data_IF_702252886287
#
_entry.id   IF_702252886287
#
_cell.length_a   1.000
_cell.length_b   1.000
_cell.length_c   1.000
_cell.angle_alpha   90.00
_cell.angle_beta   90.00
_cell.angle_gamma   90.00
#
_symmetry.space_group_name_H-M   'P 1'
#
loop_
_entity.id
_entity.type
_entity.pdbx_description
1 polymer ?
#
# COMPACT_ATOMS: atom_id res chain seq x y z
N UNK A 1 17.85 -13.46 24.70
CA UNK A 1 16.77 -14.04 24.19
C UNK A 1 16.40 -14.15 22.99
N UNK A 2 16.65 -15.53 21.87
CA UNK A 2 16.34 -15.30 20.38
C UNK A 2 15.24 -15.23 20.39
N UNK A 3 14.34 -14.71 19.86
CA UNK A 3 12.87 -14.51 18.98
C UNK A 3 12.45 -15.32 17.97
N UNK A 4 11.70 -16.58 18.73
CA UNK A 4 11.43 -18.24 17.44
C UNK A 4 10.63 -17.21 16.10
N UNK A 5 11.33 -16.75 15.20
CA UNK A 5 10.37 -16.59 13.75
C UNK A 5 9.78 -17.87 13.78
N UNK A 6 8.15 -17.72 13.72
CA UNK A 6 7.01 -18.60 13.40
C UNK A 6 7.07 -18.51 11.86
N UNK A 7 7.60 -19.61 11.45
CA UNK A 7 7.48 -20.32 9.86
C UNK A 7 6.41 -20.94 10.43
N UNK A 8 5.26 -20.54 9.28
CA UNK A 8 4.02 -21.13 9.09
C UNK A 8 4.42 -22.41 8.31
N UNK A 9 4.22 -23.35 8.33
CA UNK A 9 4.19 -24.23 7.56
C UNK A 9 2.65 -24.22 7.45
N UNK A 10 2.07 -24.76 6.16
CA UNK A 10 0.53 -24.58 5.73
C UNK A 10 0.66 -26.21 5.47
N UNK A 11 -0.13 -26.90 6.08
CA UNK A 11 -0.72 -27.85 5.84
C UNK A 11 -1.82 -27.94 3.98
N UNK A 12 -1.35 -28.66 3.16
CA UNK A 12 -1.83 -29.29 2.38
C UNK A 12 -3.31 -30.20 2.61
N UNK A 13 -4.35 -29.23 2.67
CA UNK A 13 -5.79 -30.32 2.59
C UNK A 13 -6.54 -29.85 1.95
N UNK A 14 -7.12 -30.94 1.15
CA UNK A 14 -7.70 -30.70 0.14
C UNK A 14 -8.84 -29.91 -0.15
N UNK A 15 -9.11 -28.93 -0.57
CA UNK A 15 -10.14 -27.34 -0.60
C UNK A 15 -10.97 -27.59 -1.62
N UNK A 16 -12.01 -28.31 -0.76
CA UNK A 16 -13.39 -28.36 -0.76
C UNK A 16 -14.26 -27.73 -0.13
N UNK A 17 -15.12 -26.78 -1.29
CA UNK A 17 -16.47 -26.12 -0.95
C UNK A 17 -16.47 -25.42 0.41
N UNK A 18 -15.50 -24.78 1.24
CA UNK A 18 -15.63 -23.63 2.16
C UNK A 18 -14.96 -22.87 2.00
N UNK A 19 -16.04 -21.55 1.08
CA UNK A 19 -15.64 -20.20 1.27
C UNK A 19 -16.88 -19.44 0.49
N UNK A 20 -18.00 -18.87 1.51
CA UNK A 20 -18.49 -18.36 1.26
C UNK A 20 -19.87 -18.29 1.88
N UNK A 21 -19.99 -18.30 3.14
CA UNK A 21 -21.60 -17.61 3.66
C UNK A 21 -21.22 -17.00 4.71
N UNK A 22 -21.51 -15.40 4.48
CA UNK A 22 -21.70 -14.39 5.58
C UNK A 22 -23.08 -15.32 6.42
N UNK A 23 -22.87 -15.20 8.17
CA UNK A 23 -23.88 -15.05 8.82
C UNK A 23 -25.40 -15.99 8.45
N UNK A 24 -25.12 -17.71 8.51
CA UNK A 24 -25.85 -18.30 9.04
C UNK A 24 -25.27 -19.25 9.83
N UNK A 25 -25.85 -18.98 11.21
CA UNK A 25 -25.38 -20.17 12.01
C UNK A 25 -25.28 -21.90 11.62
N UNK A 26 -23.94 -22.25 11.39
CA UNK A 26 -23.95 -23.32 11.14
C UNK A 26 -24.58 -24.19 12.30
N UNK A 27 -26.07 -24.27 12.10
CA UNK A 27 -26.42 -26.04 13.20
C UNK A 27 -25.75 -27.26 13.14
N UNK A 28 -24.38 -27.27 14.02
CA UNK A 28 -24.18 -28.46 13.78
C UNK A 28 -25.49 -29.78 13.68
N UNK A 29 -24.65 -30.57 12.59
CA UNK A 29 -25.76 -32.06 12.41
C UNK A 29 -26.48 -32.54 13.26
N UNK A 30 -27.26 -32.34 13.47
CA UNK A 30 -28.49 -33.39 14.01
C UNK A 30 -28.49 -34.67 13.31
N UNK A 31 -28.59 -35.28 14.13
CA UNK A 31 -28.39 -36.87 13.52
C UNK A 31 -30.03 -37.13 13.49
N UNK A 32 -30.42 -37.10 12.14
CA UNK A 32 -31.48 -37.72 11.40
C UNK A 32 -31.74 -38.65 10.12
N UNK A 33 -32.86 -38.82 9.67
CA UNK A 33 -33.08 -39.81 8.85
C UNK A 33 -33.81 -38.88 7.19
N UNK A 34 -33.57 -39.34 6.61
CA UNK A 34 -34.34 -39.00 4.74
C UNK A 34 -35.51 -40.17 5.18
N UNK A 35 -36.30 -39.31 4.57
CA UNK A 35 -37.63 -39.74 4.52
C UNK A 35 -38.36 -39.58 2.90
N UNK A 36 -39.17 -40.14 2.54
CA UNK A 36 -39.81 -39.72 1.10
C UNK A 36 -41.54 -39.97 1.37
N UNK A 37 -42.35 -39.26 0.31
CA UNK A 37 -43.68 -39.38 0.02
C UNK A 37 -43.81 -39.31 -1.47
N UNK A 38 -45.18 -39.10 -1.80
CA UNK A 38 -45.58 -38.70 -3.25
C UNK A 38 -44.94 -37.72 -3.16
N UNK A 39 -44.62 -36.50 -2.29
CA UNK A 39 -44.35 -35.03 -2.81
C UNK A 39 -43.45 -34.98 -2.72
N UNK A 40 -42.03 -35.44 -2.21
CA UNK A 40 -40.48 -35.53 -2.10
C UNK A 40 -39.96 -35.92 -0.97
N UNK A 41 -38.75 -35.72 -0.88
CA UNK A 41 -37.67 -36.07 -0.12
C UNK A 41 -37.91 -35.00 0.71
N UNK A 42 -37.61 -35.15 2.56
CA UNK A 42 -37.50 -34.29 3.54
C UNK A 42 -36.29 -34.78 4.79
N UNK A 43 -35.59 -34.10 5.65
CA UNK A 43 -34.60 -34.77 6.29
C UNK A 43 -35.44 -34.32 7.66
N UNK A 44 -35.81 -35.54 8.84
CA UNK A 44 -36.40 -35.84 9.88
C UNK A 44 -35.17 -35.85 10.90
N UNK A 45 -35.04 -34.56 11.61
CA UNK A 45 -33.85 -35.30 12.83
C UNK A 45 -34.68 -35.97 14.52
N UNK A 46 -33.87 -36.62 15.15
CA UNK A 46 -33.98 -37.46 16.09
C UNK A 46 -34.74 -36.90 17.41
N UNK A 47 -35.12 -35.55 16.92
CA UNK A 47 -35.66 -35.00 17.95
C UNK A 47 -37.38 -34.78 17.54
N UNK A 48 -37.56 -35.50 16.46
CA UNK A 48 -39.25 -35.39 15.94
C UNK A 48 -39.22 -34.09 14.79
N UNK A 49 -38.37 -33.19 15.23
CA UNK A 49 -38.18 -32.45 13.85
C UNK A 49 -37.77 -32.50 12.88
N UNK A 50 -37.76 -31.37 11.66
CA UNK A 50 -37.33 -31.65 9.83
C UNK A 50 -36.77 -30.40 9.59
N UNK A 51 -35.96 -30.36 8.70
CA UNK A 51 -35.64 -29.30 7.48
C UNK A 51 -36.49 -28.61 6.88
N UNK A 52 -36.56 -27.06 7.50
CA UNK A 52 -37.42 -26.40 6.63
C UNK A 52 -36.51 -24.75 6.41
N UNK A 53 -36.84 -24.70 5.07
CA UNK A 53 -36.21 -22.99 4.79
C UNK A 53 -34.60 -23.16 4.84
N UNK A 54 -33.63 -24.04 4.87
CA UNK A 54 -32.56 -23.70 5.40
C UNK A 54 -31.33 -25.00 4.71
N UNK A 55 -30.20 -24.40 4.61
CA UNK A 55 -29.14 -25.18 4.24
C UNK A 55 -28.40 -26.53 5.05
N UNK A 56 -28.77 -27.66 4.54
CA UNK A 56 -28.30 -28.84 5.71
C UNK A 56 -27.16 -29.28 4.83
N UNK A 57 -26.15 -30.15 5.46
CA UNK A 57 -24.68 -30.40 4.93
C UNK A 57 -25.00 -32.06 5.68
N UNK A 58 -25.39 -32.79 4.93
CA UNK A 58 -25.63 -34.54 5.41
C UNK A 58 -24.51 -35.40 4.73
N UNK A 59 -23.79 -35.83 5.52
CA UNK A 59 -22.34 -36.64 4.95
C UNK A 59 -21.90 -36.03 3.71
N UNK A 60 -21.08 -34.74 4.38
CA UNK A 60 -20.45 -33.69 3.74
C UNK A 60 -20.80 -33.39 2.07
N UNK A 61 -22.34 -33.38 2.19
CA UNK A 61 -22.74 -33.15 1.01
C UNK A 61 -23.91 -32.36 1.14
N UNK A 62 -24.24 -30.74 0.50
CA UNK A 62 -25.18 -30.09 0.93
C UNK A 62 -26.87 -30.05 -0.16
N UNK A 63 -27.43 -29.75 0.88
CA UNK A 63 -28.73 -30.20 0.25
C UNK A 63 -29.28 -28.80 0.81
N UNK A 64 -30.49 -28.05 0.16
CA UNK A 64 -31.51 -27.20 0.45
C UNK A 64 -33.10 -27.71 0.85
N UNK A 65 -33.50 -26.94 1.98
CA UNK A 65 -35.00 -27.72 2.26
C UNK A 65 -35.50 -26.07 1.95
N UNK A 66 -36.91 -26.60 1.32
CA UNK A 66 -37.93 -25.67 1.08
C UNK A 66 -39.03 -24.99 2.46
N UNK A 67 -40.13 -24.25 2.37
CA UNK A 67 -40.48 -23.51 3.11
C UNK A 67 -41.78 -24.90 3.57
N UNK A 68 -41.88 -25.74 2.71
CA UNK A 68 -43.18 -26.90 2.99
C UNK A 68 -41.76 -28.28 3.61
N UNK A 69 -41.01 -28.03 3.94
CA UNK A 69 -40.23 -29.25 4.74
C UNK A 69 -39.21 -29.58 3.46
N UNK A 70 -39.78 -30.43 2.07
CA UNK A 70 -39.26 -31.00 1.30
C UNK A 70 -37.81 -30.41 0.95
N UNK A 71 -36.83 -31.42 0.34
CA UNK A 71 -35.69 -31.43 -0.62
C UNK A 71 -35.85 -30.45 -1.92
N UNK A 72 -35.21 -29.33 -2.11
CA UNK A 72 -35.33 -28.96 -3.52
C UNK A 72 -34.60 -29.96 -3.76
N UNK A 73 -34.94 -29.81 -5.70
CA UNK A 73 -33.83 -30.84 -6.55
C UNK A 73 -34.12 -30.38 -8.16
N UNK A 74 -33.35 -30.05 -9.13
CA UNK A 74 -33.09 -29.75 -10.24
C UNK A 74 -33.88 -28.59 -10.39
N UNK A 75 -32.89 -27.58 -9.27
CA UNK A 75 -33.35 -26.06 -9.34
C UNK A 75 -32.32 -25.33 -8.70
N UNK A 76 -32.21 -23.77 -8.85
CA UNK A 76 -31.28 -23.46 -8.02
C UNK A 76 -32.23 -22.51 -7.07
N UNK A 77 -31.10 -22.46 -5.59
CA UNK A 77 -31.43 -22.11 -4.34
C UNK A 77 -30.25 -21.23 -4.06
N UNK A 78 -30.39 -19.97 -3.81
CA UNK A 78 -29.90 -19.32 -2.92
C UNK A 78 -28.08 -19.15 -3.59
N UNK A 79 -28.67 -18.96 -5.35
CA UNK A 79 -26.74 -19.20 -5.91
C UNK A 79 -26.37 -20.34 -6.43
N UNK A 80 -26.75 -21.44 -6.15
CA UNK A 80 -26.32 -22.78 -6.12
C UNK A 80 -27.23 -23.52 -6.54
N UNK A 81 -26.87 -24.30 -7.89
CA UNK A 81 -27.52 -25.60 -8.09
C UNK A 81 -27.59 -26.84 -7.19
N UNK A 82 -28.99 -27.33 -7.21
CA UNK A 82 -29.20 -28.43 -6.43
C UNK A 82 -29.78 -29.93 -7.58
N UNK A 83 -28.64 -30.61 -8.29
CA UNK A 83 -29.11 -31.61 -9.06
C UNK A 83 -30.28 -32.29 -8.92
N UNK A 84 -30.54 -33.27 -9.39
CA UNK A 84 -31.46 -34.39 -9.50
C UNK A 84 -31.85 -35.16 -7.93
N UNK A 85 -30.63 -35.41 -7.13
CA UNK A 85 -30.38 -36.20 -6.31
C UNK A 85 -30.63 -35.17 -5.08
N UNK A 86 -30.70 -34.17 -5.49
CA UNK A 86 -30.93 -32.96 -4.19
C UNK A 86 -29.39 -32.48 -3.94
N UNK A 87 -28.07 -33.19 -4.36
CA UNK A 87 -27.03 -32.77 -3.77
C UNK A 87 -26.72 -31.33 -5.04
N UNK A 88 -26.39 -30.08 -3.65
CA UNK A 88 -25.67 -29.44 -4.36
C UNK A 88 -24.60 -29.37 -4.79
N UNK A 89 -24.58 -28.99 -6.37
CA UNK A 89 -23.66 -29.39 -7.69
C UNK A 89 -22.74 -27.84 -7.37
N UNK A 90 -21.83 -28.12 -6.94
CA UNK A 90 -20.54 -26.91 -7.37
C UNK A 90 -20.18 -27.01 -8.85
N UNK A 91 -20.95 -27.36 -9.30
CA UNK A 91 -20.48 -27.59 -11.24
C UNK A 91 -21.40 -26.96 -11.83
N UNK A 92 -22.70 -26.01 -11.40
CA UNK A 92 -23.34 -25.96 -12.66
C UNK A 92 -23.61 -24.62 -13.38
N UNK A 93 -23.84 -25.50 -14.98
CA UNK A 93 -23.82 -24.99 -16.11
C UNK A 93 -25.03 -24.64 -16.78
N UNK A 94 -25.12 -23.79 -17.36
CA UNK A 94 -25.70 -23.26 -18.46
C UNK A 94 -25.44 -21.51 -18.78
N UNK A 95 -24.88 -21.00 -17.89
CA UNK A 95 -24.20 -19.62 -18.58
C UNK A 95 -23.31 -20.10 -19.85
N UNK A 96 -23.04 -18.99 -20.52
CA UNK A 96 -22.57 -18.67 -21.35
C UNK A 96 -21.61 -17.81 -21.38
N UNK A 97 -20.15 -17.68 -21.73
CA UNK A 97 -19.60 -16.33 -21.29
C UNK A 97 -19.93 -15.23 -23.06
N UNK A 98 -20.55 -14.15 -22.05
CA UNK A 98 -20.66 -13.02 -22.57
C UNK A 98 -19.76 -11.80 -23.17
N UNK A 99 -19.32 -10.86 -24.13
CA UNK A 99 -18.67 -9.54 -23.90
C UNK A 99 -19.20 -9.19 -24.84
N UNK A 100 -18.89 -7.67 -24.45
CA UNK A 100 -19.07 -6.47 -24.81
C UNK A 100 -17.60 -5.16 -24.84
N UNK A 101 -18.13 -4.22 -25.49
CA UNK A 101 -16.63 -3.30 -25.37
C UNK A 101 -16.01 -3.28 -23.58
N UNK A 102 -16.87 -3.11 -22.74
CA UNK A 102 -16.32 -3.03 -21.23
C UNK A 102 -15.99 -4.07 -20.89
N UNK A 103 -16.31 -5.31 -21.64
CA UNK A 103 -15.31 -6.35 -20.89
C UNK A 103 -16.33 -7.71 -21.20
N UNK A 104 -15.86 -9.19 -20.39
CA UNK A 104 -16.39 -10.52 -20.60
C UNK A 104 -17.52 -10.64 -19.07
N UNK A 105 -18.56 -11.17 -19.17
CA UNK A 105 -18.81 -11.64 -18.57
C UNK A 105 -19.88 -13.05 -18.30
N UNK A 106 -20.31 -13.92 -17.47
CA UNK A 106 -20.67 -15.43 -17.17
C UNK A 106 -22.23 -14.78 -16.90
N UNK A 107 -23.54 -15.42 -17.91
CA UNK A 107 -24.53 -15.21 -17.62
C UNK A 107 -25.22 -16.33 -18.61
N UNK A 108 -26.28 -16.98 -17.62
CA UNK A 108 -27.38 -17.68 -17.66
C UNK A 108 -28.51 -17.54 -18.29
N UNK A 109 -29.69 -18.38 -19.49
CA UNK A 109 -30.81 -18.08 -19.72
C UNK A 109 -31.63 -17.20 -19.55
N UNK A 110 -31.84 -17.03 -17.83
CA UNK A 110 -32.29 -16.71 -17.16
C UNK A 110 -32.48 -15.15 -16.95
N UNK A 111 -30.84 -14.73 -17.61
CA UNK A 111 -30.26 -13.23 -17.76
C UNK A 111 -29.66 -13.05 -15.86
N UNK A 112 -29.61 -14.40 -15.09
CA UNK A 112 -28.67 -14.66 -13.84
C UNK A 112 -26.88 -14.04 -14.32
N UNK A 113 -26.05 -13.65 -13.65
CA UNK A 113 -24.55 -13.03 -13.98
C UNK A 113 -24.36 -13.22 -12.56
N UNK A 114 -22.75 -13.58 -12.28
CA UNK A 114 -22.11 -13.41 -11.03
C UNK A 114 -21.84 -12.22 -10.86
N UNK A 115 -21.60 -11.51 -9.75
CA UNK A 115 -21.13 -10.38 -8.99
C UNK A 115 -20.73 -10.34 -7.83
N UNK A 116 -19.05 -9.91 -7.45
CA UNK A 116 -18.50 -10.01 -6.64
C UNK A 116 -17.95 -10.95 -6.09
N UNK A 117 -18.20 -12.03 -6.91
CA UNK A 117 -17.83 -13.46 -6.36
C UNK A 117 -16.96 -14.31 -7.02
N UNK A 118 -16.46 -15.39 -6.52
CA UNK A 118 -15.36 -16.66 -7.56
C UNK A 118 -16.43 -17.54 -8.02
N UNK A 119 -16.57 -17.80 -9.00
CA UNK A 119 -17.11 -19.07 -10.05
C UNK A 119 -16.12 -20.27 -11.03
N UNK A 120 -16.41 -21.37 -10.25
CA UNK A 120 -15.54 -22.23 -10.85
C UNK A 120 -16.13 -22.75 -12.57
N UNK A 121 -15.66 -22.51 -13.45
CA UNK A 121 -16.14 -22.68 -14.94
C UNK A 121 -14.86 -23.45 -15.70
N UNK A 122 -15.81 -24.63 -15.98
CA UNK A 122 -14.71 -25.55 -16.80
C UNK A 122 -13.08 -25.56 -16.29
N UNK A 123 -13.32 -26.08 -15.10
CA UNK A 123 -12.49 -26.77 -14.39
C UNK A 123 -11.52 -25.36 -13.58
N UNK A 124 -11.62 -24.09 -14.13
CA UNK A 124 -11.12 -22.62 -13.59
C UNK A 124 -11.71 -21.96 -12.53
N UNK A 125 -11.48 -21.35 -11.80
CA UNK A 125 -11.78 -20.00 -11.32
C UNK A 125 -11.88 -18.90 -11.70
N UNK A 126 -12.39 -18.30 -11.72
CA UNK A 126 -12.94 -16.57 -12.20
C UNK A 126 -13.28 -16.18 -11.47
N UNK A 127 -13.16 -14.50 -10.92
CA UNK A 127 -13.42 -13.76 -10.29
C UNK A 127 -14.70 -12.96 -11.15
N UNK A 128 -15.44 -12.22 -10.54
CA UNK A 128 -16.79 -11.56 -11.05
C UNK A 128 -16.68 -9.99 -10.12
N UNK A 129 -16.41 -9.11 -10.62
CA UNK A 129 -16.30 -7.76 -10.13
C UNK A 129 -17.71 -7.24 -9.46
N UNK A 130 -17.79 -5.85 -8.80
CA UNK A 130 -19.43 -5.40 -8.04
C UNK A 130 -19.82 -5.16 -9.73
N UNK A 131 -19.44 -5.13 -10.85
CA UNK A 131 -20.18 -4.54 -11.96
C UNK A 131 -20.68 -5.90 -12.96
N UNK A 132 -20.09 -7.43 -12.44
CA UNK A 132 -20.82 -8.16 -13.25
C UNK A 132 -19.24 -8.87 -14.14
N UNK A 133 -18.46 -7.71 -14.34
CA UNK A 133 -17.53 -8.41 -15.43
C UNK A 133 -16.32 -8.95 -14.86
N UNK A 134 -15.60 -10.04 -15.18
CA UNK A 134 -14.42 -10.81 -15.30
C UNK A 134 -13.49 -9.81 -15.13
N UNK A 135 -13.37 -10.26 -13.72
CA UNK A 135 -11.62 -9.75 -13.51
C UNK A 135 -10.58 -9.92 -14.02
N UNK A 136 -9.74 -9.40 -14.82
CA UNK A 136 -8.12 -10.21 -15.58
C UNK A 136 -7.00 -9.66 -15.20
N UNK A 137 -6.61 -10.16 -15.09
CA UNK A 137 -4.80 -9.55 -15.44
C UNK A 137 -4.35 -9.06 -13.69
N UNK A 138 -5.32 -9.71 -12.56
CA UNK A 138 -5.21 -8.93 -11.59
C UNK A 138 -5.44 -9.69 -10.21
N UNK A 139 -4.81 -9.16 -8.98
CA UNK A 139 -4.78 -9.67 -7.53
C UNK A 139 -6.52 -9.60 -7.02
N UNK A 140 -7.15 -10.63 -6.46
CA UNK A 140 -8.53 -10.40 -5.85
C UNK A 140 -7.65 -10.75 -4.17
N UNK A 141 -7.81 -9.82 -3.52
CA UNK A 141 -7.12 -10.55 -2.10
C UNK A 141 -5.88 -11.23 -2.76
N UNK A 142 -5.94 -12.05 -1.88
CA UNK A 142 -4.81 -13.03 -1.57
C UNK A 142 -4.66 -13.52 -3.05
N UNK A 143 -5.38 -13.63 -4.05
CA UNK A 143 -5.55 -14.68 -5.44
C UNK A 143 -4.99 -13.85 -6.64
N UNK A 144 -4.71 -13.89 -7.87
CA UNK A 144 -4.97 -13.93 -8.87
C UNK A 144 -5.51 -14.42 -10.31
N UNK A 145 -5.99 -14.00 -11.09
CA UNK A 145 -6.18 -14.28 -12.01
C UNK A 145 -5.28 -13.48 -13.18
N UNK A 146 -5.12 -14.66 -13.92
CA UNK A 146 -3.85 -14.33 -15.33
C UNK A 146 -5.30 -12.96 -16.16
N UNK A 147 -4.44 -12.93 -17.37
CA UNK A 147 -5.41 -12.05 -18.68
C UNK A 147 -6.46 -12.85 -19.12
N UNK A 148 -6.58 -14.20 -18.79
CA UNK A 148 -7.82 -14.83 -19.66
C UNK A 148 -8.75 -15.03 -18.76
N UNK A 149 -8.58 -14.14 -16.97
CA UNK A 149 -9.43 -14.48 -15.93
C UNK A 149 -9.28 -15.46 -15.34
N UNK A 150 -8.12 -16.80 -15.23
CA UNK A 150 -8.24 -18.12 -14.51
C UNK A 150 -7.84 -17.70 -13.45
N UNK A 151 -7.58 -18.40 -12.34
CA UNK A 151 -7.23 -17.97 -10.80
C UNK A 151 -5.74 -18.75 -11.22
N UNK A 152 -4.78 -18.34 -10.93
CA UNK A 152 -3.54 -19.46 -10.50
C UNK A 152 -3.11 -19.60 -8.78
N UNK A 153 -3.51 -20.77 -9.34
CA UNK A 153 -3.28 -21.78 -7.83
C UNK A 153 -2.00 -21.08 -7.03
N UNK A 154 -0.94 -20.59 -7.85
CA UNK A 154 -0.03 -20.55 -6.45
C UNK A 154 1.23 -19.10 -7.15
N UNK A 155 -0.01 -18.29 -7.41
CA UNK A 155 0.62 -16.91 -7.45
C UNK A 155 1.56 -16.48 -6.26
N UNK A 156 2.39 -15.58 -6.61
CA UNK A 156 3.62 -15.37 -5.49
C UNK A 156 3.06 -13.78 -5.62
N UNK A 157 2.54 -13.09 -4.37
CA UNK A 157 2.67 -11.64 -4.46
C UNK A 157 4.09 -10.95 -4.00
N UNK A 158 4.62 -10.18 -4.46
CA UNK A 158 6.14 -9.88 -4.82
C UNK A 158 5.86 -8.21 -4.08
N UNK A 159 5.66 -8.03 -2.92
CA UNK A 159 6.03 -6.16 -2.50
C UNK A 159 6.89 -5.20 -2.98
N UNK A 160 6.44 -4.40 -4.16
CA UNK A 160 7.60 -3.98 -4.69
C UNK A 160 7.46 -2.73 -3.82
N UNK A 161 6.89 -1.96 -2.77
CA UNK A 161 6.96 -1.22 -1.87
C UNK A 161 8.68 -0.60 -1.76
N UNK A 162 8.80 0.30 -1.88
CA UNK A 162 10.17 1.01 -1.08
C UNK A 162 10.44 2.43 -2.09
N UNK A 163 11.68 2.82 -2.10
CA UNK A 163 12.28 3.77 -3.03
C UNK A 163 12.97 2.90 -4.25
N UNK A 164 12.79 3.97 -4.87
CA UNK A 164 13.77 3.49 -6.14
C UNK A 164 14.54 4.78 -6.76
N UNK A 165 15.76 4.74 -6.94
CA UNK A 165 16.11 6.32 -6.99
C UNK A 165 17.34 6.27 -8.46
N UNK A 166 16.75 6.78 -9.20
CA UNK A 166 17.17 6.29 -10.73
C UNK A 166 19.21 6.62 -10.85
N UNK A 167 19.50 5.60 -11.45
CA UNK A 167 20.80 5.34 -11.85
C UNK A 167 21.73 6.13 -12.32
N UNK A 168 21.28 7.31 -12.94
CA UNK A 168 21.69 8.18 -13.84
C UNK A 168 22.73 9.38 -13.68
N UNK A 169 21.76 9.96 -12.52
CA UNK A 169 22.19 11.56 -11.77
C UNK A 169 21.47 11.12 -10.29
N UNK A 170 21.03 10.28 -9.99
CA UNK A 170 20.33 10.11 -8.72
C UNK A 170 19.40 11.36 -7.89
N UNK A 171 18.90 11.86 -8.85
CA UNK A 171 17.77 13.31 -8.93
C UNK A 171 16.55 12.58 -8.66
N UNK A 172 15.81 11.33 -9.66
CA UNK A 172 14.70 10.79 -9.68
C UNK A 172 14.62 9.90 -8.36
N UNK A 173 13.58 10.13 -7.81
CA UNK A 173 12.86 9.30 -7.28
C UNK A 173 11.35 8.61 -7.53
N UNK A 174 11.65 7.35 -7.49
CA UNK A 174 9.86 6.62 -7.76
C UNK A 174 9.69 6.28 -5.80
N UNK A 175 8.78 6.62 -5.36
CA UNK A 175 7.99 5.81 -3.76
C UNK A 175 7.05 4.90 -4.24
N UNK A 176 7.16 3.52 -3.72
CA UNK A 176 5.66 2.74 -3.93
C UNK A 176 5.44 2.38 -2.48
N UNK A 177 4.30 2.73 -2.20
CA UNK A 177 3.49 2.22 -1.30
C UNK A 177 2.49 1.72 -1.93
N UNK A 178 2.57 0.28 -1.09
CA UNK A 178 1.49 -0.28 -0.78
C UNK A 178 0.40 -0.41 0.20
N UNK A 179 -0.94 -0.34 -0.42
CA UNK A 179 -2.07 0.84 0.24
C UNK A 179 -2.85 -0.14 1.10
N UNK A 180 -3.53 -1.24 0.46
CA UNK A 180 -4.67 -2.12 0.79
C UNK A 180 -4.97 -3.21 -0.61
N UNK A 181 -4.88 -4.18 -0.25
CA UNK A 181 -5.04 -5.74 -1.28
C UNK A 181 -3.66 -5.39 -2.00
N UNK A 182 -4.19 -5.19 -3.50
CA UNK A 182 -2.92 -5.31 -4.28
C UNK A 182 -2.58 -3.77 -5.19
N UNK A 183 -3.09 -2.51 -4.31
CA UNK A 183 -3.28 -1.13 -4.71
C UNK A 183 -2.04 -0.68 -4.33
N UNK A 184 -1.50 -0.03 -5.13
CA UNK A 184 0.07 0.93 -4.72
C UNK A 184 -0.56 2.39 -5.09
N UNK A 185 0.15 3.16 -4.15
CA UNK A 185 0.09 4.67 -4.71
C UNK A 185 1.60 4.52 -4.83
N UNK A 186 1.75 5.32 -6.18
CA UNK A 186 3.14 5.57 -6.69
C UNK A 186 3.21 7.05 -7.23
N UNK A 187 4.59 7.70 -6.43
CA UNK A 187 4.94 8.81 -6.76
C UNK A 187 6.39 8.71 -7.22
N UNK A 188 6.16 9.62 -8.37
CA UNK A 188 7.64 10.35 -9.35
C UNK A 188 7.91 11.35 -8.97
N UNK A 189 8.94 11.84 -8.75
CA UNK A 189 9.58 13.03 -8.20
C UNK A 189 10.70 13.50 -9.13
N UNK A 190 11.09 14.16 -9.69
CA UNK A 190 11.98 14.51 -10.76
C UNK A 190 12.11 15.95 -11.17
N UNK A 191 13.47 16.57 -10.31
CA UNK A 191 13.92 17.51 -9.91
C UNK A 191 14.44 17.85 -11.86
N UNK A 192 14.16 18.94 -11.98
CA UNK A 192 14.92 18.81 -13.62
C UNK A 192 16.01 20.46 -14.03
N UNK A 193 15.68 20.87 -12.66
CA UNK A 193 16.55 21.85 -12.20
C UNK A 193 16.49 22.08 -10.60
N UNK A 194 17.81 22.85 -10.46
CA UNK A 194 17.99 23.53 -9.11
C UNK A 194 16.69 24.56 -8.61
N UNK A 195 15.48 24.37 -9.53
CA UNK A 195 14.50 26.16 -9.08
C UNK A 195 13.11 24.91 -9.72
N UNK A 196 12.95 23.67 -10.32
CA UNK A 196 11.70 23.09 -10.99
C UNK A 196 11.71 21.40 -10.25
N UNK A 197 11.13 21.11 -9.72
CA UNK A 197 10.40 19.48 -9.77
C UNK A 197 9.46 19.74 -10.00
N UNK A 198 9.61 18.58 -10.89
CA UNK A 198 8.05 17.52 -11.09
C UNK A 198 7.55 16.23 -10.75
N UNK A 199 6.24 16.44 -10.53
CA UNK A 199 5.73 15.36 -9.64
C UNK A 199 4.62 14.53 -10.45
N UNK A 200 5.04 13.35 -10.14
CA UNK A 200 3.88 12.74 -10.61
C UNK A 200 2.76 11.56 -9.78
N UNK A 201 1.49 11.60 -9.50
CA UNK A 201 0.64 10.24 -8.49
C UNK A 201 0.31 9.47 -9.55
N UNK A 202 0.54 8.26 -8.99
CA UNK A 202 0.09 7.21 -9.64
C UNK A 202 -1.14 6.68 -8.46
N UNK A 203 -2.18 5.76 -9.26
CA UNK A 203 -2.61 4.54 -8.03
C UNK A 203 -3.26 3.85 -9.02
N UNK A 204 -2.76 2.38 -8.66
CA UNK A 204 -2.79 0.90 -9.28
C UNK A 204 -2.45 0.26 -8.80
N UNK A 205 -2.60 -1.01 -9.49
CA UNK A 205 -2.64 -2.50 -9.09
C UNK A 205 -1.29 -2.93 -10.05
N UNK A 206 -0.51 -4.07 -9.50
CA UNK A 206 0.75 -4.00 -10.06
C UNK A 206 0.56 -5.81 -10.55
N UNK A 207 0.95 -6.38 -11.40
CA UNK A 207 0.28 -7.72 -11.96
C UNK A 207 1.22 -8.40 -11.63
N UNK A 208 1.40 -9.72 -12.21
CA UNK A 208 2.43 -10.58 -11.85
C UNK A 208 3.55 -10.64 -12.36
N UNK A 209 3.37 -9.62 -13.88
CA UNK A 209 4.99 -9.26 -14.17
C UNK A 209 5.25 -8.55 -13.88
N UNK A 210 5.01 -8.35 -12.67
CA UNK A 210 5.77 -6.51 -12.17
C UNK A 210 5.36 -5.74 -12.75
N UNK A 211 4.35 -5.66 -13.68
CA UNK A 211 3.95 -4.62 -14.55
C UNK A 211 3.36 -3.62 -13.94
N UNK A 212 2.65 -2.56 -14.18
CA UNK A 212 2.04 -1.37 -13.48
C UNK A 212 1.61 -0.76 -14.76
N UNK A 213 0.13 -0.68 -14.94
CA UNK A 213 -0.07 -0.03 -16.19
C UNK A 213 -1.38 1.00 -15.77
N UNK A 214 -1.16 2.37 -16.08
CA UNK A 214 -2.05 3.05 -15.27
C UNK A 214 -2.62 4.00 -16.70
N UNK A 215 -4.12 4.36 -16.40
CA UNK A 215 -4.59 5.32 -17.68
C UNK A 215 -4.79 6.93 -17.27
N UNK A 216 -4.34 7.31 -15.62
CA UNK A 216 -4.91 8.81 -15.35
C UNK A 216 -3.68 8.52 -14.21
N UNK A 217 -2.79 9.55 -14.37
CA UNK A 217 -1.90 10.26 -13.43
C UNK A 217 -1.65 11.83 -13.62
N UNK A 218 -1.75 12.37 -12.43
CA UNK A 218 -1.84 13.36 -12.47
C UNK A 218 0.00 14.17 -12.43
N UNK A 219 0.02 14.61 -13.36
CA UNK A 219 1.62 15.71 -12.99
C UNK A 219 1.28 17.11 -12.33
N UNK A 220 2.24 17.59 -11.37
CA UNK A 220 2.43 18.81 -10.99
C UNK A 220 4.01 19.18 -10.99
N UNK A 221 3.96 20.27 -11.51
CA UNK A 221 5.15 21.41 -11.82
C UNK A 221 5.23 21.64 -10.85
N UNK A 222 6.84 22.30 -9.98
CA UNK A 222 6.57 23.25 -8.74
C UNK A 222 7.85 24.36 -8.91
N UNK A 223 7.94 25.30 -9.17
CA UNK A 223 8.82 26.34 -9.18
C UNK A 223 8.94 26.93 -8.18
N UNK A 224 10.84 26.74 -7.63
CA UNK A 224 11.14 27.16 -6.67
C UNK A 224 11.30 28.66 -6.94
N UNK A 225 11.49 29.59 -6.14
CA UNK A 225 11.93 30.99 -6.07
C UNK A 225 13.19 31.00 -5.73
N UNK A 226 13.82 32.36 -6.35
CA UNK A 226 15.56 32.70 -5.11
C UNK A 226 14.95 33.23 -3.61
N UNK A 227 13.89 33.45 -3.21
CA UNK A 227 13.63 33.36 -1.96
C UNK A 227 12.96 32.77 -0.78
N UNK A 228 12.93 31.47 -1.45
CA UNK A 228 12.41 30.45 -0.89
C UNK A 228 10.94 30.41 -1.16
N UNK A 229 10.03 31.21 -2.10
CA UNK A 229 8.99 30.82 -2.25
C UNK A 229 8.72 29.51 -3.35
N UNK A 230 7.45 28.85 -2.88
CA UNK A 230 7.35 27.93 -4.40
C UNK A 230 5.61 28.14 -4.75
N UNK A 231 5.50 28.11 -6.02
CA UNK A 231 4.37 28.07 -7.16
C UNK A 231 4.14 26.60 -7.32
N UNK A 232 3.25 25.62 -7.34
CA UNK A 232 2.95 24.43 -8.09
C UNK A 232 1.23 25.20 -8.96
N UNK A 233 1.68 24.04 -10.42
CA UNK A 233 0.56 23.44 -10.81
C UNK A 233 0.23 22.52 -11.60
N UNK A 234 -0.49 22.06 -11.86
CA UNK A 234 -1.12 20.68 -12.18
C UNK A 234 -0.78 20.78 -13.61
N UNK A 235 -0.14 20.26 -14.62
CA UNK A 235 0.43 20.23 -15.68
C UNK A 235 -0.77 19.47 -16.56
N UNK A 236 -1.03 17.89 -16.42
CA UNK A 236 -2.09 17.52 -16.46
C UNK A 236 -2.57 15.84 -15.60
N UNK A 237 -4.20 15.38 -15.83
CA UNK A 237 -4.40 14.48 -15.03
C UNK A 237 -4.87 13.28 -15.76
N UNK A 238 -4.47 13.17 -17.10
CA UNK A 238 -5.03 11.80 -18.06
C UNK A 238 -3.75 11.35 -18.34
N UNK A 239 -2.48 11.32 -17.45
CA UNK A 239 -1.41 10.85 -17.91
C UNK A 239 -1.53 9.15 -18.46
N UNK A 240 -1.28 8.83 -18.94
CA UNK A 240 -0.95 6.93 -19.72
C UNK A 240 0.19 6.69 -19.66
N UNK A 241 0.67 5.29 -19.03
CA UNK A 241 2.32 4.67 -19.52
C UNK A 241 2.38 3.50 -18.39
N UNK A 242 2.88 2.85 -18.18
CA UNK A 242 3.50 1.83 -17.38
C UNK A 242 4.60 1.93 -17.37
N UNK A 243 4.87 1.39 -15.68
CA UNK A 243 6.06 1.16 -14.93
C UNK A 243 6.18 -1.25 -14.87
N UNK A 244 8.01 -0.89 -14.76
CA UNK A 244 7.65 -2.32 -14.97
C UNK A 244 8.71 -2.81 -13.53
N UNK A 245 8.06 -3.50 -12.73
CA UNK A 245 9.30 -3.90 -11.58
C UNK A 245 9.99 -5.08 -11.58
N UNK A 246 11.12 -5.31 -11.13
CA UNK A 246 11.61 -6.67 -10.42
C UNK A 246 11.96 -6.45 -9.16
N UNK A 247 12.54 -7.37 -8.45
CA UNK A 247 12.75 -7.70 -7.36
C UNK A 247 13.76 -6.25 -6.74
N UNK A 248 14.75 -5.55 -7.80
CA UNK A 248 15.71 -4.41 -7.22
C UNK A 248 15.68 -3.41 -8.15
N UNK A 249 14.61 -2.93 -9.01
CA UNK A 249 14.76 -2.06 -10.00
C UNK A 249 13.30 -1.48 -10.37
N UNK A 250 13.24 -1.10 -11.32
CA UNK A 250 12.07 -0.30 -11.72
C UNK A 250 12.11 0.51 -13.10
N UNK A 251 11.54 0.55 -14.41
CA UNK A 251 11.41 1.18 -15.26
C UNK A 251 10.41 2.20 -15.84
N UNK A 252 9.94 2.78 -15.57
CA UNK A 252 9.38 4.24 -15.76
C UNK A 252 9.07 4.24 -17.18
N UNK A 253 8.05 4.54 -18.00
CA UNK A 253 7.77 5.25 -19.12
C UNK A 253 6.53 5.77 -19.18
N UNK A 254 6.38 7.21 -18.75
CA UNK A 254 5.13 8.40 -19.59
C UNK A 254 4.90 8.24 -20.76
N UNK A 255 3.71 7.59 -21.45
CA UNK A 255 3.53 7.73 -22.76
C UNK A 255 3.15 9.11 -23.36
N UNK A 256 2.53 9.99 -22.48
CA UNK A 256 2.30 11.30 -22.36
C UNK A 256 3.15 12.20 -23.20
N UNK A 257 4.33 12.48 -22.59
CA UNK A 257 6.05 13.42 -22.17
C UNK A 257 7.16 12.86 -23.06
N UNK A 258 6.84 11.47 -23.44
CA UNK A 258 7.62 10.55 -23.40
C UNK A 258 9.18 10.52 -22.50
N UNK A 259 8.78 10.71 -21.65
CA UNK A 259 9.41 10.99 -20.33
C UNK A 259 10.25 9.40 -19.88
N UNK A 260 11.74 9.52 -19.13
CA UNK A 260 11.85 8.16 -18.48
C UNK A 260 12.42 7.14 -19.42
N UNK A 261 11.73 7.41 -20.86
CA UNK A 261 12.21 6.32 -21.93
C UNK A 261 13.63 5.43 -21.67
N UNK A 262 13.43 4.44 -21.35
CA UNK A 262 14.92 3.66 -21.06
C UNK A 262 15.80 3.95 -19.42
N UNK A 263 15.23 4.85 -18.66
CA UNK A 263 16.06 5.38 -16.94
C UNK A 263 15.11 3.45 -16.07
N UNK A 264 16.79 3.56 -15.38
CA UNK A 264 16.20 2.58 -14.64
C UNK A 264 16.57 3.20 -13.72
N UNK A 265 15.56 2.50 -12.33
CA UNK A 265 15.34 3.55 -11.05
C UNK A 265 15.85 1.76 -10.23
N UNK A 266 17.05 2.12 -9.06
CA UNK A 266 17.21 1.13 -8.53
C UNK A 266 16.50 1.18 -6.90
N UNK A 267 16.15 0.13 -6.29
CA UNK A 267 15.29 -0.09 -5.50
C UNK A 267 16.72 0.14 -4.23
N UNK A 268 16.16 0.95 -3.28
CA UNK A 268 16.93 1.32 -2.29
C UNK A 268 16.81 0.22 -1.00
N UNK A 269 18.27 0.12 -0.74
CA UNK A 269 18.15 -1.11 0.14
C UNK A 269 17.67 -0.47 1.60
N UNK A 270 16.66 -0.88 2.18
CA UNK A 270 16.88 -0.83 3.69
C UNK A 270 18.33 -1.25 4.31
N UNK A 271 19.03 -0.13 4.49
CA UNK A 271 20.43 -0.10 5.02
C UNK A 271 20.06 -0.42 6.63
N UNK A 272 19.85 -0.82 7.47
CA UNK A 272 20.03 -1.32 8.68
C UNK A 272 21.23 -0.82 8.70
N UNK A 273 21.08 0.87 9.56
CA UNK A 273 22.66 1.44 9.48
C UNK A 273 22.89 0.51 10.87
N UNK A 274 24.22 -0.17 10.60
CA UNK A 274 24.82 -0.71 11.63
C UNK A 274 26.00 0.45 12.36
N UNK A 275 25.38 1.56 12.96
CA UNK A 275 26.13 2.46 13.15
C UNK A 275 24.79 3.39 14.39
N UNK A 276 25.56 3.74 15.50
CA UNK A 276 25.20 4.54 16.57
C UNK A 276 23.77 5.58 15.81
N UNK A 277 22.68 5.58 16.45
CA UNK A 277 21.42 6.42 16.34
C UNK A 277 21.95 7.18 17.19
N UNK A 278 22.16 8.75 15.99
CA UNK A 278 22.42 10.25 16.81
C UNK A 278 20.54 11.21 16.46
N UNK A 279 19.84 10.47 16.59
CA UNK A 279 18.60 11.12 16.44
C UNK A 279 18.07 11.70 18.01
N UNK A 280 17.47 12.92 18.20
CA UNK A 280 17.07 13.35 19.49
C UNK A 280 16.99 14.58 19.41
N UNK A 281 16.16 15.41 20.35
CA UNK A 281 16.37 16.28 21.07
C UNK A 281 17.08 16.84 21.98
N UNK A 282 17.85 18.11 22.28
CA UNK A 282 19.39 18.22 22.78
C UNK A 282 18.75 19.54 22.93
N UNK A 283 19.08 20.24 23.99
CA UNK A 283 18.22 21.44 24.90
C UNK A 283 20.06 21.83 25.30
N UNK A 284 19.87 23.23 25.88
CA UNK A 284 21.12 23.75 26.67
C UNK A 284 20.64 23.54 27.92
N UNK A 285 21.67 22.74 28.73
CA UNK A 285 21.16 22.03 29.78
C UNK A 285 21.20 23.41 30.94
N UNK A 286 21.33 24.37 31.07
CA UNK A 286 21.16 26.14 31.47
C UNK A 286 19.46 26.67 31.30
N UNK A 287 19.68 27.17 30.27
CA UNK A 287 18.79 27.63 29.90
C UNK A 287 17.40 27.25 29.32
N UNK A 288 17.26 25.82 29.00
CA UNK A 288 16.59 24.77 28.29
C UNK A 288 15.91 25.94 27.27
N UNK A 289 16.14 26.89 26.50
CA UNK A 289 15.81 28.02 25.28
C UNK A 289 16.16 27.32 24.24
N UNK A 290 17.39 27.36 24.17
CA UNK A 290 18.20 27.06 22.78
C UNK A 290 17.41 25.14 22.86
N UNK A 291 17.46 24.69 21.45
CA UNK A 291 17.48 23.17 21.27
C UNK A 291 18.04 22.82 19.26
N UNK A 292 18.51 21.57 19.25
CA UNK A 292 18.92 20.94 18.50
C UNK A 292 17.55 19.74 18.30
N UNK A 293 17.34 20.16 16.83
CA UNK A 293 16.75 18.43 16.51
C UNK A 293 17.41 17.81 15.60
N UNK A 294 18.09 16.89 15.62
CA UNK A 294 18.51 15.61 15.12
C UNK A 294 17.29 14.47 14.92
N UNK A 295 17.40 14.53 12.96
CA UNK A 295 16.01 13.54 13.10
C UNK A 295 16.82 12.50 11.83
N UNK A 296 16.95 11.39 12.14
CA UNK A 296 17.37 10.31 11.18
C UNK A 296 16.33 10.26 10.06
N UNK A 297 17.12 10.79 8.50
CA UNK A 297 16.29 9.91 7.42
C UNK A 297 16.95 8.81 6.36
N UNK A 298 16.54 9.27 5.56
CA UNK A 298 17.42 7.83 4.86
C UNK A 298 18.41 7.95 4.39
N UNK A 299 19.09 6.70 4.26
CA UNK A 299 20.56 6.60 3.74
C UNK A 299 22.01 6.87 5.00
N UNK A 300 21.74 7.22 6.34
CA UNK A 300 22.04 7.88 7.18
C UNK A 300 22.74 9.04 6.95
N UNK A 301 21.35 9.72 6.35
CA UNK A 301 21.40 10.99 6.27
C UNK A 301 20.51 11.79 7.68
N UNK A 302 20.74 13.25 7.86
CA UNK A 302 20.18 13.18 9.00
C UNK A 302 19.42 15.11 8.48
N UNK A 303 18.01 15.52 9.16
CA UNK A 303 17.92 16.64 9.23
C UNK A 303 18.49 16.91 10.65
N UNK A 304 18.65 18.35 10.87
CA UNK A 304 18.68 18.64 11.84
C UNK A 304 18.84 20.51 11.68
N UNK A 305 17.94 20.81 12.91
CA UNK A 305 17.11 22.02 12.96
C UNK A 305 17.53 22.64 14.45
N UNK A 306 18.18 23.66 14.20
CA UNK A 306 18.77 24.21 15.47
C UNK A 306 18.12 25.53 15.67
N UNK A 307 17.59 26.00 17.30
CA UNK A 307 16.67 27.21 17.55
C UNK A 307 17.55 27.95 17.99
N UNK A 308 17.61 29.04 18.03
CA UNK A 308 18.53 29.90 19.57
C UNK A 308 17.78 31.35 19.44
N UNK A 309 16.79 31.30 20.70
CA UNK A 309 16.13 32.30 20.85
C UNK A 309 17.05 33.23 21.61
N UNK A 310 16.44 34.25 20.84
CA UNK A 310 17.10 35.53 21.96
C UNK A 310 16.21 36.51 23.74
N UNK A 311 16.75 37.24 23.94
CA UNK A 311 16.03 37.47 25.09
C UNK A 311 14.90 38.68 24.64
N UNK A 312 14.32 38.91 23.71
CA UNK A 312 13.99 39.68 23.38
C UNK A 312 12.70 38.48 23.06
N UNK A 313 12.78 37.70 22.79
CA UNK A 313 11.92 36.01 22.41
C UNK A 313 11.80 35.51 21.02
N UNK A 314 12.40 36.88 20.11
CA UNK A 314 12.63 36.39 18.32
C UNK A 314 13.64 35.03 18.63
N UNK A 315 13.53 34.56 17.47
CA UNK A 315 14.41 32.97 17.09
C UNK A 315 15.31 33.35 15.80
N UNK A 316 16.40 32.87 16.28
CA UNK A 316 17.35 32.41 14.81
C UNK A 316 17.36 31.03 14.82
N UNK A 317 16.92 30.10 13.53
CA UNK A 317 16.30 29.42 13.30
C UNK A 317 17.67 28.43 12.40
N UNK A 318 18.21 27.47 12.18
CA UNK A 318 18.80 26.74 11.46
C UNK A 318 19.18 25.78 10.54
N UNK A 319 18.34 25.22 9.52
CA UNK A 319 18.36 24.33 9.11
C UNK A 319 19.18 23.93 8.07
N UNK A 320 19.83 22.14 7.71
CA UNK A 320 21.01 21.75 7.45
C UNK A 320 20.39 20.20 7.46
N UNK A 321 21.67 19.07 6.54
CA UNK A 321 21.31 17.81 6.29
C UNK A 321 22.57 17.51 5.79
N UNK A 322 22.81 16.57 6.52
CA UNK A 322 23.92 15.51 6.52
C UNK A 322 24.81 14.01 6.85
N UNK A 323 25.37 13.50 6.84
CA UNK A 323 25.86 12.45 7.44
C UNK A 323 26.72 11.90 8.58
N UNK A 324 26.75 11.71 9.67
CA UNK A 324 27.44 10.97 10.70
C UNK A 324 28.66 10.32 10.25
N UNK A 325 29.74 11.12 10.56
CA UNK A 325 30.69 10.24 9.96
C UNK A 325 31.01 8.88 11.78
N UNK A 326 31.79 8.17 11.21
CA UNK A 326 32.30 7.55 12.45
C UNK A 326 32.39 7.49 14.35
N UNK A 327 32.92 8.83 14.09
CA UNK A 327 33.12 9.97 15.12
C UNK A 327 32.08 10.70 15.64
N UNK A 328 31.05 10.59 15.20
CA UNK A 328 29.97 11.12 15.12
C UNK A 328 30.30 12.87 14.96
N UNK A 329 30.59 12.86 14.07
CA UNK A 329 30.40 14.31 13.28
C UNK A 329 30.00 14.34 11.92
N UNK A 330 29.32 15.43 11.85
CA UNK A 330 28.80 15.74 10.17
C UNK A 330 29.14 17.09 10.31
N UNK A 331 29.38 17.28 8.48
CA UNK A 331 29.71 18.53 8.39
C UNK A 331 28.49 19.04 7.09
N UNK A 332 27.91 20.07 6.84
CA UNK A 332 27.05 20.55 6.13
C UNK A 332 27.72 21.62 5.60
N UNK A 333 27.26 22.21 4.29
CA UNK A 333 27.13 23.23 3.39
C UNK A 333 26.23 23.60 3.01
N UNK A 334 25.08 23.23 3.11
CA UNK A 334 23.45 23.45 2.48
C UNK A 334 22.77 24.34 4.08
N UNK A 335 23.71 24.82 5.24
CA UNK A 335 22.60 25.30 5.43
C UNK A 335 21.33 26.51 5.40
N UNK A 336 20.80 26.67 6.04
CA UNK A 336 19.63 28.13 5.54
C UNK A 336 19.37 28.28 7.31
N UNK A 337 19.49 29.74 7.09
CA UNK A 337 19.23 30.70 8.53
C UNK A 337 17.93 31.70 8.34
N UNK A 338 16.95 31.21 9.12
CA UNK A 338 15.89 32.33 9.65
C UNK A 338 15.99 32.76 10.54
N UNK A 339 15.44 34.16 10.55
CA UNK A 339 14.84 34.59 12.05
C UNK A 339 13.55 35.12 12.16
N UNK A 340 12.76 34.24 13.14
CA UNK A 340 11.39 35.12 13.46
C UNK A 340 11.34 35.89 14.67
N UNK A 341 10.63 36.76 14.51
CA UNK A 341 10.00 37.36 15.16
C UNK A 341 8.47 37.52 15.58
N UNK A 342 8.60 38.00 16.41
CA UNK A 342 7.47 37.19 17.59
C UNK A 342 6.88 39.15 17.74
N UNK A 343 5.18 39.41 17.00
CA UNK A 343 4.49 40.50 17.30
C UNK A 343 3.60 40.24 18.63
N UNK A 344 3.56 41.28 19.33
CA UNK A 344 2.31 41.39 20.27
C UNK A 344 1.00 41.14 19.76
N UNK A 345 0.76 41.12 18.87
CA UNK A 345 -0.73 40.87 17.83
C UNK A 345 -0.80 39.52 17.60
N UNK A 346 0.27 38.36 18.23
CA UNK A 346 0.43 36.80 17.79
C UNK A 346 0.93 36.66 16.32
N UNK A 347 1.31 37.74 15.74
CA UNK A 347 1.68 37.44 13.99
C UNK A 347 3.11 37.14 14.00
N UNK A 348 3.64 36.09 13.68
CA UNK A 348 4.88 35.83 13.40
C UNK A 348 5.37 36.32 12.12
N UNK A 349 6.90 37.18 12.17
CA UNK A 349 7.00 36.66 10.57
C UNK A 349 9.02 36.37 10.63
N UNK A 350 8.70 35.64 9.70
CA UNK A 350 9.78 34.93 9.08
C UNK A 350 11.15 35.52 8.42
N UNK A 351 11.93 35.93 8.72
CA UNK A 351 13.47 36.84 7.68
C UNK A 351 13.59 35.50 7.42
N UNK A 352 14.52 35.31 5.88
CA UNK A 352 15.83 34.10 5.91
C UNK A 352 16.87 35.24 5.57
N UNK A 353 17.72 35.14 6.16
CA UNK A 353 19.00 35.73 6.52
C UNK A 353 20.28 35.24 5.61
N UNK A 354 20.19 33.79 5.69
CA UNK A 354 20.95 33.66 4.38
C UNK A 354 20.64 32.67 3.89
N UNK A 355 21.33 31.48 2.95
CA UNK A 355 21.18 30.47 1.73
C UNK A 355 22.78 29.63 2.05
N UNK A 356 22.82 28.66 2.09
CA UNK A 356 24.15 27.72 2.04
C UNK A 356 25.38 27.86 3.25
N UNK A 357 24.84 28.14 4.41
CA UNK A 357 25.83 28.28 5.05
C UNK A 357 26.72 26.71 5.47
N UNK A 358 27.98 26.56 5.74
CA UNK A 358 28.61 25.71 6.17
C UNK A 358 29.10 25.83 7.69
N UNK A 359 29.39 24.27 8.67
CA UNK A 359 29.68 24.34 9.42
C UNK A 359 29.75 22.45 9.93
N UNK A 360 29.53 22.51 11.35
CA UNK A 360 30.16 21.02 12.00
C UNK A 360 29.26 20.82 13.06
N UNK A 361 28.72 19.73 13.06
CA UNK A 361 28.11 19.20 14.22
C UNK A 361 28.62 17.76 14.97
N UNK A 362 29.00 17.73 16.11
CA UNK A 362 29.24 16.66 16.80
C UNK A 362 28.94 16.02 17.82
N UNK A 363 28.59 14.95 17.93
CA UNK A 363 27.68 14.13 18.95
C UNK A 363 28.41 12.82 19.59
N UNK A 364 29.05 13.59 20.90
CA UNK A 364 29.75 12.36 21.80
C UNK A 364 29.08 11.98 22.92
N UNK A 365 28.71 10.75 23.56
CA UNK A 365 27.99 10.37 24.12
C UNK A 365 26.38 10.85 23.97
N UNK A 366 26.12 11.85 25.08
CA UNK A 366 24.80 12.83 25.04
C UNK A 366 24.98 14.21 25.04
N UNK A 367 26.49 14.32 24.42
CA UNK A 367 26.53 15.99 24.72
C UNK A 367 26.80 16.50 22.75
N UNK A 368 26.26 17.42 22.24
CA UNK A 368 25.84 17.86 20.73
C UNK A 368 26.93 19.20 21.36
N UNK A 369 28.03 19.41 20.33
CA UNK A 369 28.61 20.48 19.83
C UNK A 369 28.24 20.97 18.37
N UNK A 370 27.98 22.30 18.06
CA UNK A 370 27.76 22.98 16.75
C UNK A 370 28.36 24.14 16.49
N UNK A 371 28.97 23.98 15.61
CA UNK A 371 30.16 25.66 14.73
C UNK A 371 29.63 25.76 13.56
N UNK A 372 29.15 26.94 13.15
CA UNK A 372 28.67 27.34 12.40
C UNK A 372 29.95 28.24 11.74
N UNK A 373 30.29 27.87 10.37
CA UNK A 373 31.66 28.80 9.95
C UNK A 373 31.06 30.34 9.13
N UNK A 374 29.80 30.33 8.99
CA UNK A 374 29.10 31.67 8.21
C UNK A 374 28.93 32.73 9.14
N UNK A 375 28.83 32.12 10.56
CA UNK A 375 29.19 32.92 12.21
C UNK A 375 29.46 32.64 12.98
N UNK A 376 30.47 33.02 13.63
CA UNK A 376 31.83 32.69 14.59
C UNK A 376 30.97 32.13 15.94
N UNK A 377 29.88 31.39 15.57
CA UNK A 377 28.88 31.37 16.17
C UNK A 377 29.59 29.28 16.61
N UNK A 378 29.90 29.47 17.70
CA UNK A 378 30.44 27.57 18.42
C UNK A 378 29.64 27.21 19.65
N UNK A 379 28.56 26.56 19.75
CA UNK A 379 27.84 25.99 20.75
C UNK A 379 28.73 24.94 21.16
N UNK A 380 29.40 24.76 22.41
CA UNK A 380 28.99 23.15 23.15
C UNK A 380 28.37 23.10 24.03
N UNK A 381 28.05 21.67 24.52
CA UNK A 381 26.65 21.72 25.96
C UNK A 381 25.72 21.88 25.53
N UNK A 382 24.95 21.17 24.23
CA UNK A 382 23.88 20.71 24.51
C UNK A 382 23.95 19.36 24.96
N UNK A 383 22.81 18.75 25.72
CA UNK A 383 22.44 17.46 26.18
C UNK A 383 20.92 16.99 25.61
N UNK A 384 21.32 15.91 25.02
CA UNK A 384 20.26 15.17 24.93
C UNK A 384 18.65 15.03 26.14
N UNK A 385 17.88 15.38 25.64
CA UNK A 385 16.92 15.53 26.45
C UNK A 385 15.88 14.37 26.46
N UNK A 386 15.41 14.57 27.16
CA UNK A 386 15.07 12.30 27.56
C UNK A 386 13.31 12.62 27.80
#
# INVERSE_FOLDING_TARGET
MRSKKFVKKLAITVLSAALCMGSAVASFAASGTWKQDSNGWWYSYSDGSYAKKKWVQIDKVWYYFKEDGYMSSSEYREGYWIDGSGACSSKYVGGAWKSNKTGKWYEDKTGYYPVSCWLQIDGSYYYFESSGYLATDKWIGDYYVDKDGKWVKDAKFVDYSGTYVDNFAGRGTITVTHTYDNYYSVKVKWPTSASVTNEWAFLGQIDMSGTFNYTNCTKTETIFDGKGGSSSKTVYSDGTGTMKFTETQVTWEDKKENVARGNTFIKTKEIEVEGKDYSGEYEDPISHRAAVKVEATYNGFYNVTIGLPDDSGDLDAYTFTGSFDKDGKLTYTDAVKTHETYGTNGKTTTKQLYKKGSGSITITGKKLKWVNDNEEVSITDFELYK
#
